data_IF_207339318104
#
_entry.id   IF_207339318104
#
_cell.length_a   1.000
_cell.length_b   1.000
_cell.length_c   1.000
_cell.angle_alpha   90.00
_cell.angle_beta   90.00
_cell.angle_gamma   90.00
#
_symmetry.space_group_name_H-M   'P 1'
#
loop_
_entity.id
_entity.type
_entity.pdbx_description
1 polymer ?
#
# COMPACT_ATOMS: atom_id res chain seq x y z
N UNK A 1 1.44 28.79 -11.68
CA UNK A 1 1.35 28.09 -12.77
C UNK A 1 2.17 26.72 -12.34
N UNK A 2 2.04 25.34 -12.51
CA UNK A 2 3.04 24.28 -12.80
C UNK A 2 3.31 24.14 -13.95
N UNK A 3 4.52 23.21 -14.18
CA UNK A 3 4.94 22.40 -15.38
C UNK A 3 4.11 20.93 -15.24
N UNK A 4 3.80 20.12 -14.43
CA UNK A 4 3.49 19.02 -13.68
C UNK A 4 2.34 19.25 -13.06
N UNK A 5 1.49 18.59 -12.78
CA UNK A 5 0.64 17.90 -12.31
C UNK A 5 0.63 16.42 -11.64
N UNK A 6 0.46 15.89 -10.70
CA UNK A 6 0.78 14.30 -10.66
C UNK A 6 -0.66 14.02 -10.00
N UNK A 7 -1.56 13.14 -10.27
CA UNK A 7 -2.76 12.52 -9.39
C UNK A 7 -2.26 11.03 -8.96
N UNK A 8 -2.00 11.04 -7.61
CA UNK A 8 -2.00 9.73 -7.17
C UNK A 8 -0.44 9.65 -6.42
N UNK A 9 -0.21 9.21 -5.31
CA UNK A 9 1.29 9.27 -4.59
C UNK A 9 1.97 8.28 -4.63
N UNK A 10 1.21 6.88 -5.42
CA UNK A 10 1.57 5.89 -5.14
C UNK A 10 3.51 5.45 -6.09
N UNK A 11 3.94 4.21 -6.46
CA UNK A 11 4.98 4.46 -6.97
C UNK A 11 5.26 5.08 -8.25
N UNK A 12 4.42 5.04 -8.97
CA UNK A 12 4.38 5.64 -10.46
C UNK A 12 4.46 7.18 -10.02
N UNK A 13 3.37 8.13 -8.94
CA UNK A 13 3.25 9.50 -8.91
C UNK A 13 4.89 9.76 -8.43
N UNK A 14 5.07 9.28 -7.29
CA UNK A 14 5.88 9.64 -6.30
C UNK A 14 7.70 9.43 -6.99
N UNK A 15 7.59 8.36 -7.89
CA UNK A 15 8.98 8.55 -8.43
C UNK A 15 9.17 9.69 -10.07
N UNK A 16 7.51 9.49 -10.29
CA UNK A 16 7.43 10.90 -11.53
C UNK A 16 7.43 11.68 -11.12
N UNK A 17 6.92 12.20 -9.71
CA UNK A 17 7.24 13.76 -9.20
C UNK A 17 8.09 14.20 -8.94
N UNK A 18 9.28 13.56 -8.23
CA UNK A 18 11.09 12.90 -7.97
C UNK A 18 11.65 13.52 -9.22
N UNK A 19 11.45 12.58 -10.08
CA UNK A 19 12.09 12.55 -11.15
C UNK A 19 12.02 13.99 -12.28
N UNK A 20 10.68 14.10 -12.48
CA UNK A 20 10.32 16.06 -12.85
C UNK A 20 10.95 16.53 -12.25
N UNK A 21 10.82 17.09 -10.53
CA UNK A 21 11.42 18.08 -9.95
C UNK A 21 13.16 18.07 -10.26
N UNK A 22 13.96 16.98 -10.05
CA UNK A 22 15.22 16.83 -10.76
C UNK A 22 15.45 17.17 -12.46
N UNK A 23 14.38 17.24 -13.20
CA UNK A 23 14.52 17.60 -13.90
C UNK A 23 14.10 19.18 -14.32
N UNK A 24 14.26 20.02 -13.05
CA UNK A 24 13.89 21.74 -13.55
C UNK A 24 12.20 21.77 -13.31
N UNK A 25 11.47 20.77 -13.39
CA UNK A 25 10.15 21.54 -13.60
C UNK A 25 9.32 22.01 -12.24
N UNK A 26 8.34 22.66 -12.35
CA UNK A 26 8.04 23.14 -11.18
C UNK A 26 6.70 22.06 -10.75
N UNK A 27 6.61 21.15 -9.82
CA UNK A 27 6.08 19.93 -10.02
C UNK A 27 5.00 20.00 -8.92
N UNK A 28 3.84 19.53 -8.81
CA UNK A 28 2.79 19.44 -7.93
C UNK A 28 1.80 17.63 -7.74
N UNK A 29 2.25 17.60 -6.35
CA UNK A 29 1.56 16.03 -6.44
C UNK A 29 0.49 16.22 -5.44
N UNK A 30 -0.75 15.43 -6.20
CA UNK A 30 -1.79 15.42 -5.14
C UNK A 30 -2.04 13.89 -4.73
N UNK A 31 -1.86 13.62 -3.36
CA UNK A 31 -1.98 12.41 -2.59
C UNK A 31 -3.64 12.48 -1.48
N UNK A 32 -4.74 11.80 -2.23
CA UNK A 32 -5.88 11.75 -1.18
C UNK A 32 -5.89 10.53 0.39
N UNK A 33 -5.10 9.64 0.26
CA UNK A 33 -4.92 9.14 1.17
C UNK A 33 -3.55 8.90 2.05
N UNK A 34 -2.61 8.33 1.33
CA UNK A 34 -1.15 8.27 2.12
C UNK A 34 0.24 7.68 1.05
N UNK A 35 1.29 8.74 1.00
CA UNK A 35 2.08 8.45 0.26
C UNK A 35 2.73 6.85 0.62
N UNK A 36 3.35 6.77 -0.86
CA UNK A 36 3.70 5.38 -1.38
C UNK A 36 2.46 4.46 -1.96
N UNK A 37 1.04 4.95 -1.83
CA UNK A 37 -0.17 4.25 -2.70
C UNK A 37 -0.45 2.82 -1.96
N UNK A 38 -0.84 1.84 -2.34
CA UNK A 38 -0.76 0.53 -2.30
C UNK A 38 -0.32 -0.46 -1.96
N UNK A 39 0.97 -0.80 -3.10
CA UNK A 39 2.34 -0.72 -2.61
C UNK A 39 2.71 -0.69 -1.21
N UNK A 40 3.05 0.35 -0.58
CA UNK A 40 3.93 0.23 0.53
C UNK A 40 2.88 0.43 1.50
N UNK A 41 1.70 0.58 1.87
CA UNK A 41 0.53 0.67 2.56
C UNK A 41 -0.40 -0.63 3.14
N UNK A 42 -0.68 -1.19 1.97
CA UNK A 42 -2.13 -1.88 1.22
C UNK A 42 -1.16 -3.35 0.64
N UNK A 43 -0.46 -3.28 0.59
CA UNK A 43 0.05 -4.56 -0.68
C UNK A 43 1.60 -4.99 -0.38
N UNK A 44 2.37 -4.68 -1.29
CA UNK A 44 4.09 -4.97 -1.39
C UNK A 44 4.53 -5.33 0.02
N UNK A 45 4.86 -4.11 0.55
CA UNK A 45 5.67 -3.86 2.04
C UNK A 45 5.27 -4.58 2.79
N UNK A 46 3.83 -4.56 3.56
CA UNK A 46 3.23 -5.18 4.31
C UNK A 46 3.31 -6.43 4.21
N UNK A 47 2.98 -6.88 2.90
CA UNK A 47 2.95 -8.61 2.85
C UNK A 47 3.94 -9.35 3.06
N UNK A 48 4.94 -8.87 2.55
CA UNK A 48 6.30 -9.17 2.71
C UNK A 48 7.14 -8.67 4.00
N UNK A 49 6.52 -8.35 4.62
CA UNK A 49 6.79 -7.89 6.22
C UNK A 49 6.23 -9.06 7.12
N UNK A 50 5.23 -9.37 6.57
CA UNK A 50 4.12 -10.71 7.47
C UNK A 50 5.16 -12.04 6.88
N UNK A 51 5.21 -12.13 5.59
CA UNK A 51 5.94 -13.08 5.50
C UNK A 51 7.46 -13.66 5.79
N UNK A 52 7.85 -12.42 5.61
CA UNK A 52 9.41 -13.00 6.56
C UNK A 52 9.41 -13.19 7.73
N UNK A 53 8.41 -12.98 8.62
CA UNK A 53 8.50 -12.96 10.02
C UNK A 53 7.70 -14.42 9.68
N UNK A 54 6.73 -14.97 9.20
CA UNK A 54 6.96 -16.36 9.38
C UNK A 54 7.63 -17.13 8.62
N UNK A 55 8.28 -16.69 7.62
CA UNK A 55 9.29 -17.62 7.20
C UNK A 55 10.44 -17.98 8.24
N UNK A 56 11.17 -16.70 8.78
CA UNK A 56 11.62 -16.84 10.64
C UNK A 56 11.27 -18.06 11.38
N UNK A 57 9.83 -17.98 11.48
CA UNK A 57 9.04 -19.26 12.26
C UNK A 57 9.14 -20.21 11.44
N UNK A 58 9.09 -20.82 10.53
CA UNK A 58 8.89 -21.98 9.80
C UNK A 58 10.76 -22.43 10.14
N UNK A 59 11.46 -21.65 9.74
CA UNK A 59 12.81 -21.69 10.21
C UNK A 59 12.84 -22.44 11.61
N UNK A 60 12.42 -22.22 12.30
CA UNK A 60 12.87 -22.66 13.74
C UNK A 60 11.93 -23.94 13.78
N UNK A 61 11.00 -24.02 12.99
CA UNK A 61 10.19 -25.34 13.02
C UNK A 61 10.96 -26.54 12.00
N UNK A 62 12.22 -25.97 11.29
CA UNK A 62 12.29 -27.24 10.26
C UNK A 62 13.98 -26.57 10.28
N UNK A 63 14.44 -25.92 11.53
CA UNK A 63 15.81 -25.75 11.34
C UNK A 63 16.95 -27.16 11.50
N UNK A 64 16.48 -28.52 11.90
CA UNK A 64 17.13 -29.37 11.83
C UNK A 64 17.59 -30.42 10.47
N UNK A 65 16.80 -30.34 9.98
CA UNK A 65 17.09 -30.36 8.05
C UNK A 65 18.65 -29.65 7.86
N UNK A 66 19.03 -28.60 8.84
CA UNK A 66 20.77 -27.66 8.59
C UNK A 66 21.25 -27.10 9.62
N UNK A 67 20.85 -28.49 10.63
CA UNK A 67 22.02 -28.73 11.82
C UNK A 67 21.50 -27.50 12.54
N UNK A 68 20.61 -27.00 13.16
CA UNK A 68 20.20 -26.11 13.61
C UNK A 68 18.86 -26.73 14.61
N UNK A 69 19.11 -26.58 16.14
CA UNK A 69 18.09 -27.44 17.08
C UNK A 69 17.38 -26.27 17.90
N UNK A 70 16.29 -25.99 17.70
CA UNK A 70 15.39 -24.83 18.39
C UNK A 70 14.15 -25.66 19.86
N UNK A 71 14.51 -25.23 20.39
CA UNK A 71 13.87 -25.96 21.48
C UNK A 71 12.68 -25.45 21.99
N UNK A 72 12.22 -24.77 21.21
CA UNK A 72 10.76 -24.32 21.45
C UNK A 72 10.21 -22.65 20.19
N UNK A 73 9.45 -22.46 19.75
CA UNK A 73 9.09 -21.23 19.10
C UNK A 73 7.64 -20.80 18.87
N UNK A 74 7.44 -19.52 19.38
CA UNK A 74 6.33 -19.50 19.43
C UNK A 74 6.38 -17.98 18.33
N UNK A 75 4.87 -17.55 17.50
CA UNK A 75 4.96 -16.39 17.00
C UNK A 75 3.71 -15.38 18.12
N UNK A 76 4.66 -14.07 18.04
CA UNK A 76 3.19 -13.54 18.18
C UNK A 76 2.78 -12.44 17.06
N UNK A 77 1.56 -12.60 16.71
CA UNK A 77 1.13 -12.19 15.79
C UNK A 77 0.83 -10.95 15.96
N UNK A 78 0.17 -9.89 17.03
CA UNK A 78 0.26 -8.66 16.86
C UNK A 78 1.00 -7.89 17.04
N UNK A 79 2.90 -8.43 17.31
CA UNK A 79 4.20 -7.85 17.07
C UNK A 79 4.45 -7.43 15.87
N UNK A 80 4.05 -9.27 15.18
CA UNK A 80 4.32 -9.03 13.67
C UNK A 80 3.74 -8.29 12.85
N UNK A 81 2.72 -7.76 12.85
CA UNK A 81 1.36 -6.56 12.65
C UNK A 81 1.99 -5.22 13.17
N UNK A 82 2.58 -5.19 14.30
CA UNK A 82 3.53 -3.78 14.80
C UNK A 82 4.76 -3.70 14.14
N UNK A 83 5.09 -4.10 13.80
CA UNK A 83 6.74 -4.14 13.04
C UNK A 83 6.39 -4.35 11.83
N UNK A 84 5.38 -4.68 10.89
CA UNK A 84 5.18 -3.75 9.82
C UNK A 84 4.44 -2.53 9.09
N UNK A 85 3.79 -2.09 10.85
CA UNK A 85 3.63 -0.55 10.43
C UNK A 85 4.69 -0.01 11.16
N UNK A 86 5.85 0.21 11.27
CA UNK A 86 7.10 0.24 11.64
C UNK A 86 7.53 0.49 10.23
N UNK A 87 7.96 -0.88 10.06
CA UNK A 87 8.30 -0.61 8.18
C UNK A 87 7.77 0.43 7.28
N UNK A 88 6.70 0.10 6.96
CA UNK A 88 5.46 1.34 6.67
C UNK A 88 5.96 2.63 6.79
N UNK A 89 5.32 2.88 7.66
CA UNK A 89 5.78 4.15 8.18
C UNK A 89 6.89 4.79 7.94
N UNK A 90 8.23 3.88 7.87
CA UNK A 90 9.21 4.49 7.88
C UNK A 90 9.82 4.76 6.16
N UNK A 91 9.38 3.93 5.73
CA UNK A 91 9.31 4.39 3.82
C UNK A 91 8.44 5.12 3.41
N UNK A 92 6.96 4.87 3.90
CA UNK A 92 5.90 6.48 3.56
C UNK A 92 6.88 7.79 4.12
N UNK A 93 7.36 7.92 5.48
CA UNK A 93 8.15 9.13 5.48
C UNK A 93 9.24 9.47 4.84
N UNK A 94 10.01 8.33 4.48
CA UNK A 94 11.21 8.69 3.51
C UNK A 94 10.18 9.30 1.89
N UNK A 95 9.71 8.54 1.62
CA UNK A 95 9.00 9.11 0.41
C UNK A 95 8.91 11.10 0.39
N UNK A 96 8.48 11.22 1.36
CA UNK A 96 8.07 12.29 1.82
C UNK A 96 8.78 13.57 1.85
N UNK A 97 10.46 12.68 2.76
CA UNK A 97 11.46 13.47 2.72
C UNK A 97 12.04 13.68 1.75
N UNK A 98 12.04 12.39 0.53
CA UNK A 98 12.59 12.90 -0.81
C UNK A 98 11.76 13.55 -1.77
N UNK A 99 10.63 13.32 -1.91
CA UNK A 99 9.91 14.69 -2.28
C UNK A 99 10.25 16.03 -2.11
N UNK A 100 9.91 16.32 -0.69
CA UNK A 100 10.12 17.89 -0.01
C UNK A 100 11.93 18.13 -0.68
N UNK A 101 12.91 17.07 -0.31
CA UNK A 101 14.11 17.92 -0.85
C UNK A 101 14.20 17.85 -2.43
N UNK A 102 13.46 17.10 -3.10
CA UNK A 102 13.24 17.42 -4.33
C UNK A 102 12.60 19.05 -4.87
N UNK A 103 11.96 19.45 -4.04
CA UNK A 103 11.57 20.47 -4.32
C UNK A 103 9.95 20.16 -5.19
N UNK A 104 8.97 19.01 -4.37
CA UNK A 104 7.93 18.75 -5.56
C UNK A 104 6.94 19.55 -4.03
N UNK A 105 6.34 20.19 -4.18
CA UNK A 105 4.68 20.41 -3.58
C UNK A 105 3.86 19.45 -3.23
N UNK A 106 3.51 19.04 -2.49
CA UNK A 106 2.68 17.50 -2.01
C UNK A 106 1.29 18.18 -1.17
N UNK A 107 0.14 17.93 -1.78
CA UNK A 107 -1.18 18.15 -1.29
C UNK A 107 -1.52 16.96 -1.15
N UNK A 108 -2.08 16.58 0.15
CA UNK A 108 -2.75 15.77 0.75
C UNK A 108 -4.30 15.81 0.83
N UNK A 109 -4.31 15.86 -0.18
CA UNK A 109 -6.35 16.06 -0.79
C UNK A 109 -6.16 15.19 -2.56
N UNK A 110 -7.40 14.74 -2.44
CA UNK A 110 -7.75 14.54 -3.22
C UNK A 110 -8.04 15.38 -4.87
N UNK A 111 -7.11 15.11 -5.92
CA UNK A 111 -7.28 16.69 -7.23
C UNK A 111 -8.82 15.69 -8.03
N UNK A 112 -9.36 16.64 -8.45
CA UNK A 112 -10.38 16.17 -9.38
C UNK A 112 -9.87 17.20 -10.78
N UNK A 113 -9.70 16.55 -11.43
CA UNK A 113 -9.88 17.25 -13.32
C UNK A 113 -11.00 17.72 -13.37
N UNK A 114 -10.76 19.48 -13.64
CA UNK A 114 -12.28 20.27 -13.58
C UNK A 114 -12.34 21.32 -15.15
N UNK A 115 -10.96 20.81 -16.09
CA UNK A 115 -10.73 21.74 -17.00
C UNK A 115 -9.93 21.29 -17.65
N UNK A 116 -9.37 21.49 -18.92
CA UNK A 116 -8.59 21.71 -19.88
C UNK A 116 -8.59 23.07 -20.71
N UNK A 117 -7.99 23.80 -21.13
CA UNK A 117 -7.86 24.86 -21.87
C UNK A 117 -6.43 24.75 -23.20
N UNK A 118 -6.25 25.68 -23.96
CA UNK A 118 -4.97 25.70 -24.92
C UNK A 118 -3.68 25.97 -23.61
N UNK A 119 -4.15 26.48 -22.51
CA UNK A 119 -2.76 26.31 -21.77
C UNK A 119 -2.38 25.42 -20.74
N UNK A 120 -2.81 24.64 -20.96
CA UNK A 120 -2.76 22.93 -20.01
C UNK A 120 -4.39 22.58 -19.46
N UNK A 121 -4.17 22.30 -18.16
CA UNK A 121 -5.26 21.40 -17.55
C UNK A 121 -5.53 22.35 -16.17
N UNK A 122 -6.74 22.22 -15.58
CA UNK A 122 -6.79 22.85 -14.41
C UNK A 122 -7.01 21.67 -13.20
N UNK A 123 -7.02 21.29 -12.30
CA UNK A 123 -7.38 20.40 -11.19
C UNK A 123 -7.73 21.47 -10.23
N UNK A 124 -8.94 20.59 -9.31
CA UNK A 124 -9.37 21.54 -8.26
C UNK A 124 -9.22 20.29 -6.86
N UNK A 125 -8.73 21.17 -5.88
CA UNK A 125 -8.91 20.39 -4.27
C UNK A 125 -9.30 21.01 -3.27
N UNK A 126 -10.02 20.93 -2.23
CA UNK A 126 -10.54 21.61 -1.27
C UNK A 126 -10.97 22.78 -1.35
N UNK A 127 -12.05 22.90 -2.68
CA UNK A 127 -12.59 24.42 -3.20
C UNK A 127 -11.25 25.63 -4.29
N UNK A 128 -9.79 24.80 -4.39
CA UNK A 128 -8.87 25.36 -4.99
C UNK A 128 -8.43 24.96 -6.17
N UNK A 129 -8.16 26.19 -6.94
CA UNK A 129 -7.84 25.54 -8.36
C UNK A 129 -6.30 25.85 -8.27
N UNK A 130 -5.97 24.22 -8.98
CA UNK A 130 -4.54 24.74 -9.93
C UNK A 130 -4.22 24.27 -10.74
N UNK A 131 -3.18 25.00 -11.51
CA UNK A 131 -3.01 24.58 -13.25
C UNK A 131 -2.08 24.37 -13.76
N UNK A 132 -1.58 23.18 -14.55
CA UNK A 132 -0.46 23.16 -15.38
C UNK A 132 -0.49 22.42 -16.67
N UNK A 133 0.83 22.87 -17.34
CA UNK A 133 0.93 22.61 -18.45
C UNK A 133 0.48 21.32 -18.80
N UNK A 134 1.28 20.05 -17.78
CA UNK A 134 1.03 19.15 -18.02
C UNK A 134 0.38 17.87 -17.08
N UNK A 135 -0.60 17.09 -17.16
CA UNK A 135 -1.16 15.86 -16.15
C UNK A 135 -0.60 14.83 -16.21
N UNK A 136 -0.37 13.97 -14.94
CA UNK A 136 0.11 12.61 -14.98
C UNK A 136 -1.39 12.63 -14.06
N UNK A 137 -1.66 10.99 -14.45
CA UNK A 137 -2.75 10.46 -13.76
C UNK A 137 -1.63 8.80 -13.27
N UNK A 138 -1.90 8.96 -11.97
CA UNK A 138 -1.20 7.63 -10.98
C UNK A 138 -1.84 7.28 -10.25
N UNK A 139 -3.62 7.58 -10.57
CA UNK A 139 -4.55 7.24 -9.27
C UNK A 139 -4.88 5.41 -8.67
N UNK A 140 -3.71 4.53 -9.31
CA UNK A 140 -3.65 3.57 -9.03
C UNK A 140 -4.86 2.80 -9.10
N UNK A 141 -5.44 1.40 -7.93
CA UNK A 141 -5.83 0.30 -8.25
C UNK A 141 -6.60 0.25 -6.72
N UNK A 142 -7.38 -0.61 -6.54
CA UNK A 142 -8.21 -0.74 -5.40
C UNK A 142 -8.83 -2.33 -6.06
N UNK A 143 -9.33 -2.92 -4.53
CA UNK A 143 -9.36 -4.68 -4.47
C UNK A 143 -11.00 -4.61 -5.22
N UNK A 144 -10.64 -5.93 -6.08
CA UNK A 144 -12.19 -5.63 -6.53
C UNK A 144 -12.69 -6.77 -6.34
N UNK A 145 -13.93 -6.36 -5.34
CA UNK A 145 -15.34 -7.64 -4.97
C UNK A 145 -15.83 -8.10 -6.20
N UNK A 146 -15.97 -9.33 -6.55
CA UNK A 146 -16.75 -10.04 -7.36
C UNK A 146 -18.11 -9.60 -6.96
N UNK A 147 -18.95 -9.68 -8.19
CA UNK A 147 -20.52 -9.82 -8.09
C UNK A 147 -21.05 -11.39 -7.26
N UNK A 148 -20.44 -11.64 -6.29
CA UNK A 148 -21.11 -13.26 -5.82
C UNK A 148 -22.12 -12.68 -5.08
N UNK A 149 -23.49 -13.43 -5.20
CA UNK A 149 -24.40 -13.34 -4.43
C UNK A 149 -23.70 -13.33 -2.60
N UNK A 150 -23.95 -12.20 -1.96
CA UNK A 150 -23.77 -12.07 -0.17
C UNK A 150 -22.42 -11.53 -0.11
N UNK A 151 -21.35 -11.55 -0.96
CA UNK A 151 -19.76 -11.34 -0.91
C UNK A 151 -19.93 -9.74 -0.71
N UNK A 152 -20.50 -9.25 -1.10
CA UNK A 152 -20.29 -7.29 -0.93
C UNK A 152 -20.90 -7.29 0.78
N UNK A 153 -22.13 -7.66 0.77
CA UNK A 153 -22.72 -7.67 2.33
C UNK A 153 -21.73 -8.28 3.29
N UNK A 154 -21.03 -8.99 2.94
CA UNK A 154 -20.06 -9.60 3.78
C UNK A 154 -18.85 -8.88 4.04
N UNK A 155 -18.43 -8.30 3.11
CA UNK A 155 -17.40 -7.31 2.88
C UNK A 155 -17.73 -5.71 3.86
N UNK A 156 -19.00 -5.31 3.61
CA UNK A 156 -19.88 -4.20 3.91
C UNK A 156 -19.47 -4.47 5.72
N UNK A 157 -20.00 -5.55 5.83
CA UNK A 157 -20.11 -5.89 7.45
C UNK A 157 -18.60 -6.60 8.15
N UNK A 158 -17.74 -6.82 7.62
CA UNK A 158 -16.44 -6.38 8.17
C UNK A 158 -16.46 -8.41 8.33
N UNK A 159 -16.87 -9.42 8.30
CA UNK A 159 -17.13 -10.87 8.11
C UNK A 159 -15.35 -10.95 7.16
N UNK A 160 -16.56 -10.57 5.54
CA UNK A 160 -15.04 -10.99 4.64
C UNK A 160 -13.90 -9.26 4.59
N UNK A 161 -13.19 -10.06 4.09
CA UNK A 161 -11.74 -8.89 4.27
C UNK A 161 -10.86 -8.83 2.74
N UNK A 162 -10.50 -7.52 2.23
CA UNK A 162 -10.06 -7.70 1.27
C UNK A 162 -8.30 -7.20 2.00
N UNK A 163 -7.63 -7.18 1.13
CA UNK A 163 -6.01 -7.17 1.45
C UNK A 163 -5.58 -6.28 2.71
N UNK A 164 -6.36 -4.89 2.91
CA UNK A 164 -6.32 -3.92 3.72
C UNK A 164 -6.68 -4.26 5.09
N UNK A 165 -8.12 -4.79 5.24
CA UNK A 165 -8.17 -5.13 6.30
C UNK A 165 -7.70 -6.28 6.91
N UNK A 166 -7.11 -7.18 6.03
CA UNK A 166 -6.40 -8.35 6.44
C UNK A 166 -5.01 -8.26 6.72
N UNK A 167 -4.21 -6.95 6.37
CA UNK A 167 -2.84 -6.78 6.69
C UNK A 167 -2.59 -6.34 8.17
N UNK A 168 -4.17 -5.97 8.71
CA UNK A 168 -4.10 -4.97 10.06
C UNK A 168 -4.73 -5.93 10.76
N UNK A 169 -5.53 -7.12 10.92
CA UNK A 169 -5.61 -8.13 11.49
C UNK A 169 -5.18 -8.14 12.70
N UNK A 170 -5.00 -7.93 13.87
CA UNK A 170 -3.97 -8.14 15.02
C UNK A 170 -4.28 -9.47 15.93
N UNK A 171 -5.61 -10.73 15.75
CA UNK A 171 -5.95 -11.54 16.00
C UNK A 171 -5.97 -12.31 14.85
N UNK A 172 -5.27 -13.85 15.53
CA UNK A 172 -5.20 -15.12 14.82
C UNK A 172 -6.36 -15.49 14.64
N UNK A 173 -7.66 -15.74 13.29
CA UNK A 173 -8.39 -16.41 13.36
C UNK A 173 -8.27 -18.23 13.33
N UNK A 174 -9.08 -18.55 13.52
CA UNK A 174 -9.45 -20.28 13.79
C UNK A 174 -8.87 -20.81 12.31
N UNK A 175 -9.70 -20.70 11.55
CA UNK A 175 -9.83 -21.09 10.16
C UNK A 175 -9.86 -19.50 9.27
N UNK A 176 -9.04 -19.85 7.95
CA UNK A 176 -9.69 -18.52 6.78
C UNK A 176 -10.04 -19.77 5.46
N UNK A 177 -11.06 -18.63 5.11
CA UNK A 177 -11.28 -19.46 3.64
C UNK A 177 -10.71 -17.91 2.61
N UNK A 178 -10.39 -18.31 1.02
CA UNK A 178 -9.57 -17.55 0.27
C UNK A 178 -10.19 -17.55 -0.72
N UNK A 179 -11.15 -16.70 -0.87
CA UNK A 179 -11.68 -16.82 -2.20
C UNK A 179 -10.39 -15.81 -3.24
N UNK A 180 -10.32 -17.15 -3.96
CA UNK A 180 -9.59 -16.77 -5.08
C UNK A 180 -7.99 -16.99 -5.40
N UNK A 181 -7.46 -17.78 -6.05
CA UNK A 181 -6.42 -18.17 -6.28
C UNK A 181 -5.35 -16.99 -6.72
N UNK A 182 -5.58 -15.47 -6.93
CA UNK A 182 -4.35 -14.51 -7.25
C UNK A 182 -3.16 -14.63 -6.64
N UNK A 183 -2.41 -14.22 -6.59
CA UNK A 183 -1.04 -13.53 -5.49
C UNK A 183 -1.36 -13.10 -4.89
N UNK A 184 -2.36 -12.20 -4.41
CA UNK A 184 -2.38 -11.78 -3.15
C UNK A 184 -3.03 -13.25 -2.04
N UNK A 185 -3.96 -13.44 -2.59
CA UNK A 185 -4.78 -15.31 -2.02
C UNK A 185 -3.63 -15.89 -1.38
N UNK A 186 -2.67 -16.13 -2.59
CA UNK A 186 -1.75 -17.10 -2.14
C UNK A 186 -0.91 -16.85 -0.84
N UNK A 187 -0.64 -15.35 -1.37
CA UNK A 187 0.02 -14.92 0.07
C UNK A 187 -0.18 -14.63 1.10
N UNK A 188 -1.36 -14.54 1.17
CA UNK A 188 -2.04 -14.39 2.82
C UNK A 188 -2.44 -16.15 3.08
N UNK A 189 -2.72 -16.92 2.26
CA UNK A 189 -3.00 -18.71 2.59
C UNK A 189 -1.77 -19.03 2.65
N UNK A 190 -0.47 -18.36 2.54
CA UNK A 190 1.09 -18.71 2.88
C UNK A 190 0.74 -18.06 4.29
N UNK A 191 1.05 -16.96 4.48
CA UNK A 191 1.31 -16.38 6.00
C UNK A 191 0.43 -17.42 6.98
N UNK A 192 -0.78 -17.04 6.75
CA UNK A 192 -1.71 -17.38 7.79
C UNK A 192 -2.01 -19.00 8.30
N UNK A 193 -1.13 -19.83 6.86
CA UNK A 193 -0.95 -21.27 7.27
C UNK A 193 0.24 -21.66 8.19
N UNK A 194 1.50 -20.94 7.88
CA UNK A 194 2.35 -20.77 8.40
C UNK A 194 2.68 -20.73 10.24
N UNK A 195 1.50 -19.62 10.74
CA UNK A 195 1.78 -19.25 12.02
C UNK A 195 0.03 -20.16 12.39
N UNK A 196 -0.30 -21.38 11.88
CA UNK A 196 -1.29 -21.93 12.31
C UNK A 196 -2.37 -22.05 12.14
N UNK A 197 -2.71 -20.90 11.56
CA UNK A 197 -4.50 -20.87 10.55
C UNK A 197 -4.92 -22.25 10.06
N UNK A 198 -5.95 -22.49 10.16
CA UNK A 198 -6.26 -23.87 9.00
C UNK A 198 -7.42 -22.49 7.95
#
# INVERSE_FOLDING_TARGET
MYDLIVLGGGPAGYNAAERAAHSGMKTLLFEGKALGGVCLNEGCVPTKSLLYSAKIYDYTKHGEAYGVTCTGSAIDHAFVVGRKDKVVGTLVSGIGGRLKKAGVEVISAFGTITGRDAKGFTVTADGKEYKAKKLLLCTGSYAFVPPVPGLKESVESGFAMTNREILDMRELPRSLVVIGGGVIGLEMASYFNSVGVK
#
